data_IF_417836467280
#
_entry.id   IF_417836467280
#
_cell.length_a   1.000
_cell.length_b   1.000
_cell.length_c   1.000
_cell.angle_alpha   90.00
_cell.angle_beta   90.00
_cell.angle_gamma   90.00
#
_symmetry.space_group_name_H-M   'P 1'
#
loop_
_entity.id
_entity.type
_entity.pdbx_description
1 polymer ?
#
# COMPACT_ATOMS: atom_id res chain seq x y z
N UNK A 1 -3.96 17.96 10.92
CA UNK A 1 -5.71 18.01 11.04
C UNK A 1 -5.40 16.65 10.47
N UNK A 2 -6.32 15.29 10.52
CA UNK A 2 -5.97 14.21 10.46
C UNK A 2 -6.17 13.82 8.75
N UNK A 3 -4.45 12.77 8.79
CA UNK A 3 -4.50 12.61 7.24
C UNK A 3 -5.90 12.09 6.44
N UNK A 4 -5.67 12.71 5.24
CA UNK A 4 -6.76 11.81 4.41
C UNK A 4 -6.67 10.25 4.20
N UNK A 5 -8.11 9.61 4.85
CA UNK A 5 -8.11 8.15 4.74
C UNK A 5 -8.37 7.49 3.31
N UNK A 6 -8.55 8.30 2.12
CA UNK A 6 -9.08 8.19 0.83
C UNK A 6 -8.11 8.59 -0.09
N UNK A 7 -7.63 8.32 -1.08
CA UNK A 7 -6.98 8.60 -2.47
C UNK A 7 -8.03 9.83 -3.10
N UNK A 8 -7.91 10.79 -3.49
CA UNK A 8 -8.62 11.51 -4.47
C UNK A 8 -9.29 10.65 -5.69
N UNK A 9 -10.22 10.91 -6.07
CA UNK A 9 -10.28 10.57 -7.50
C UNK A 9 -9.47 10.41 -8.61
N UNK A 10 -8.82 11.81 -8.86
CA UNK A 10 -7.81 11.99 -9.77
C UNK A 10 -6.55 10.88 -9.82
N UNK A 11 -6.22 10.39 -8.27
CA UNK A 11 -5.23 9.53 -7.89
C UNK A 11 -5.43 8.14 -7.93
N UNK A 12 -6.73 7.65 -8.30
CA UNK A 12 -7.19 6.47 -8.39
C UNK A 12 -7.02 5.83 -9.20
N UNK A 13 -6.12 4.56 -9.45
CA UNK A 13 -5.60 4.20 -10.55
C UNK A 13 -6.83 3.85 -11.70
N UNK A 14 -7.51 3.51 -11.34
CA UNK A 14 -8.81 3.08 -12.66
C UNK A 14 -9.68 3.97 -13.35
N UNK A 15 -9.76 5.25 -12.28
CA UNK A 15 -10.09 6.33 -13.34
C UNK A 15 -9.90 7.11 -14.24
N UNK A 16 -8.47 7.13 -14.67
CA UNK A 16 -8.24 7.00 -15.96
C UNK A 16 -9.00 6.52 -16.92
N UNK A 17 -8.50 4.87 -17.04
CA UNK A 17 -9.30 3.83 -17.90
C UNK A 17 -10.91 4.02 -17.90
N UNK A 18 -11.67 4.21 -16.59
CA UNK A 18 -12.97 4.69 -16.50
C UNK A 18 -13.58 5.68 -17.74
N UNK A 19 -12.50 7.13 -17.42
CA UNK A 19 -12.76 8.07 -18.32
C UNK A 19 -12.68 7.37 -20.09
N UNK A 20 -11.92 6.80 -20.55
CA UNK A 20 -11.63 6.64 -21.53
C UNK A 20 -12.91 5.56 -22.15
N UNK A 21 -13.38 4.54 -21.17
CA UNK A 21 -14.37 3.36 -21.13
C UNK A 21 -15.61 4.45 -21.48
N UNK A 22 -15.87 5.59 -20.52
CA UNK A 22 -17.37 6.27 -21.05
C UNK A 22 -16.83 7.39 -22.29
N UNK A 23 -15.40 7.74 -22.72
CA UNK A 23 -15.60 8.31 -23.69
C UNK A 23 -16.14 7.49 -24.96
N UNK A 24 -14.85 6.15 -25.06
CA UNK A 24 -15.66 5.17 -26.05
C UNK A 24 -16.88 4.99 -26.25
N UNK A 25 -17.87 4.39 -24.75
CA UNK A 25 -19.06 4.35 -24.96
C UNK A 25 -20.05 5.58 -25.69
N UNK A 26 -19.89 6.55 -25.54
CA UNK A 26 -20.14 8.05 -26.31
C UNK A 26 -20.02 8.05 -28.07
N UNK A 27 -19.01 6.83 -28.30
CA UNK A 27 -18.95 7.15 -29.87
C UNK A 27 -20.28 6.31 -30.41
N UNK A 28 -20.96 5.40 -29.93
CA UNK A 28 -21.98 4.76 -30.05
C UNK A 28 -22.64 6.14 -30.21
N UNK A 29 -22.92 6.96 -29.69
CA UNK A 29 -24.40 8.23 -29.68
C UNK A 29 -23.66 9.52 -30.75
N UNK A 30 -22.61 9.88 -30.81
CA UNK A 30 -21.49 10.63 -31.38
C UNK A 30 -20.92 9.64 -32.66
N UNK A 31 -22.31 10.04 -33.97
CA UNK A 31 -21.65 9.42 -34.86
C UNK A 31 -20.52 9.82 -35.61
N UNK A 32 -19.81 9.51 -36.79
CA UNK A 32 -18.92 10.48 -37.82
C UNK A 32 -19.68 11.54 -38.86
N UNK A 33 -21.24 11.18 -38.78
CA UNK A 33 -22.01 12.15 -39.22
C UNK A 33 -23.05 13.19 -38.49
N UNK A 34 -22.37 13.21 -37.05
CA UNK A 34 -22.52 14.27 -36.45
C UNK A 34 -22.16 15.48 -36.65
N UNK A 35 -23.19 16.94 -36.68
CA UNK A 35 -22.18 18.45 -36.64
C UNK A 35 -20.65 17.90 -36.43
N UNK A 36 -20.27 19.29 -37.19
CA UNK A 36 -18.77 19.11 -37.11
C UNK A 36 -18.35 19.44 -35.23
N UNK A 37 -19.98 20.62 -35.40
CA UNK A 37 -19.36 21.62 -33.86
C UNK A 37 -19.55 20.31 -32.58
N UNK A 38 -20.15 18.98 -32.50
CA UNK A 38 -20.52 18.10 -31.52
C UNK A 38 -18.75 17.11 -31.57
N UNK A 39 -18.25 16.55 -33.01
CA UNK A 39 -17.67 15.70 -33.23
C UNK A 39 -16.32 16.11 -33.02
N UNK A 40 -15.88 16.97 -33.70
CA UNK A 40 -14.47 18.04 -33.08
C UNK A 40 -13.81 17.96 -31.72
N UNK A 41 -14.68 18.40 -30.77
CA UNK A 41 -14.76 18.58 -29.36
C UNK A 41 -14.75 17.50 -28.75
N UNK A 42 -15.14 16.33 -28.92
CA UNK A 42 -15.34 15.39 -28.70
C UNK A 42 -14.37 14.29 -29.45
N UNK A 43 -13.97 13.94 -30.30
CA UNK A 43 -12.46 13.44 -30.44
C UNK A 43 -11.12 14.44 -29.63
N UNK A 44 -11.50 15.55 -29.64
CA UNK A 44 -10.13 16.25 -28.72
C UNK A 44 -10.13 15.83 -27.20
N UNK A 45 -11.35 16.02 -26.79
CA UNK A 45 -11.50 15.12 -25.52
C UNK A 45 -11.08 13.66 -25.48
N UNK A 46 -11.27 12.47 -26.33
CA UNK A 46 -11.27 11.47 -26.61
C UNK A 46 -9.18 11.08 -26.22
N UNK A 47 -8.93 12.15 -27.70
CA UNK A 47 -7.78 12.26 -27.44
C UNK A 47 -6.82 12.73 -26.06
N UNK A 48 -7.13 13.57 -25.53
CA UNK A 48 -6.82 14.04 -24.31
C UNK A 48 -6.75 13.19 -23.36
N UNK A 49 -8.17 12.08 -23.21
CA UNK A 49 -7.83 11.44 -22.38
C UNK A 49 -7.09 10.52 -22.35
N UNK A 50 -7.25 9.65 -23.43
CA UNK A 50 -5.91 8.95 -23.89
C UNK A 50 -4.46 9.23 -23.51
N UNK A 51 -3.89 9.98 -24.00
CA UNK A 51 -3.20 11.33 -23.91
C UNK A 51 -2.61 10.89 -21.87
N UNK A 52 -3.80 11.56 -21.05
CA UNK A 52 -3.43 11.13 -19.43
C UNK A 52 -3.71 9.97 -19.39
N UNK A 53 -4.29 9.03 -20.14
CA UNK A 53 -4.64 7.32 -19.59
C UNK A 53 -3.11 6.99 -19.59
N UNK A 54 -2.08 7.06 -21.05
CA UNK A 54 -0.74 7.16 -20.89
C UNK A 54 0.14 7.46 -20.33
N UNK A 55 -0.18 8.68 -19.95
CA UNK A 55 0.75 9.67 -19.04
C UNK A 55 0.44 8.93 -17.29
N UNK A 56 -0.46 8.28 -17.57
CA UNK A 56 -0.75 7.95 -15.69
C UNK A 56 0.05 6.46 -15.87
N UNK A 57 -0.23 5.65 -16.78
CA UNK A 57 0.63 4.85 -16.89
C UNK A 57 2.40 4.57 -16.58
N UNK A 58 2.74 5.86 -17.85
CA UNK A 58 4.38 5.92 -17.38
C UNK A 58 4.52 6.86 -16.32
N UNK A 59 3.46 7.22 -15.44
CA UNK A 59 4.21 7.30 -13.80
C UNK A 59 3.90 6.17 -13.24
N UNK A 60 3.22 5.36 -13.35
CA UNK A 60 3.43 3.60 -12.71
C UNK A 60 4.10 3.13 -13.14
N UNK A 61 5.20 3.21 -14.28
CA UNK A 61 6.29 2.42 -14.65
C UNK A 61 7.41 3.13 -13.55
N UNK A 62 7.41 4.34 -13.05
CA UNK A 62 8.44 4.54 -12.47
C UNK A 62 8.79 4.44 -11.09
N UNK A 63 9.74 3.71 -10.91
CA UNK A 63 9.95 3.13 -9.45
C UNK A 63 10.42 4.14 -8.77
N UNK A 64 9.37 3.78 -7.65
CA UNK A 64 9.39 4.78 -6.19
C UNK A 64 9.83 3.57 -5.29
N UNK A 65 10.44 4.35 -4.26
CA UNK A 65 10.32 3.41 -2.80
C UNK A 65 10.08 3.88 -1.61
N UNK A 66 8.50 3.86 -1.17
CA UNK A 66 7.51 2.79 -1.65
C UNK A 66 7.24 3.28 -3.09
N UNK A 67 6.51 2.20 -3.70
CA UNK A 67 5.92 2.31 -4.72
C UNK A 67 4.53 3.22 -4.54
N UNK A 68 3.58 3.45 -6.06
CA UNK A 68 2.11 3.86 -5.80
C UNK A 68 1.26 3.34 -4.39
N UNK A 69 1.58 1.52 -4.36
CA UNK A 69 0.74 0.76 -4.11
C UNK A 69 0.81 0.23 -2.32
N UNK A 70 2.29 0.93 -1.70
CA UNK A 70 3.02 0.67 -0.77
C UNK A 70 3.77 -0.43 -0.64
N UNK A 71 4.18 -1.32 -1.55
CA UNK A 71 4.70 -2.24 -1.58
C UNK A 71 6.90 -1.41 -2.00
N UNK A 72 7.57 -1.87 -0.94
CA UNK A 72 9.18 -1.58 -1.10
C UNK A 72 10.05 -2.42 -1.80
N UNK A 73 10.94 -1.88 -2.61
CA UNK A 73 11.76 -2.59 -3.29
C UNK A 73 13.35 -3.23 -2.34
N UNK A 74 13.29 -2.17 -1.67
CA UNK A 74 14.61 -2.35 -1.02
C UNK A 74 14.07 -1.36 0.27
N UNK A 75 15.02 -1.56 1.54
CA UNK A 75 15.08 -0.50 2.44
C UNK A 75 16.21 0.40 2.32
N UNK A 76 17.20 0.50 1.38
CA UNK A 76 18.21 1.45 1.36
C UNK A 76 18.17 2.65 1.14
N UNK A 77 18.53 3.17 2.09
CA UNK A 77 17.74 5.31 2.00
C UNK A 77 16.93 5.41 2.16
N UNK A 78 15.92 4.09 3.15
CA UNK A 78 15.09 4.81 4.02
C UNK A 78 15.39 4.60 5.37
N UNK A 79 15.09 5.37 6.17
CA UNK A 79 15.35 5.43 7.17
C UNK A 79 14.22 4.50 8.34
N UNK A 80 14.42 3.48 8.81
CA UNK A 80 13.97 2.63 9.45
C UNK A 80 13.68 2.80 10.93
N UNK A 81 13.07 3.24 11.83
CA UNK A 81 13.13 2.92 12.77
C UNK A 81 12.46 1.60 13.92
N UNK A 82 13.24 1.11 14.70
CA UNK A 82 13.06 -0.42 15.33
C UNK A 82 12.42 0.01 16.47
N UNK A 83 11.05 -0.58 16.25
CA UNK A 83 10.52 -0.88 17.62
C UNK A 83 10.41 -2.01 17.69
N UNK A 84 11.76 -2.57 19.29
CA UNK A 84 12.21 -3.37 19.70
C UNK A 84 10.89 -4.40 20.01
N UNK A 85 10.98 -5.66 20.40
CA UNK A 85 10.17 -6.47 21.40
C UNK A 85 10.47 -6.07 22.73
N UNK A 86 8.81 -5.85 23.83
CA UNK A 86 9.50 -6.15 25.09
C UNK A 86 8.82 -6.78 26.13
N UNK A 87 9.43 -7.50 26.97
CA UNK A 87 9.43 -8.39 28.03
C UNK A 87 7.84 -7.88 28.88
N UNK A 88 6.98 -8.08 28.01
CA UNK A 88 5.65 -7.51 28.93
C UNK A 88 4.72 -9.19 29.39
N UNK A 89 4.18 -9.12 30.86
CA UNK A 89 3.01 -10.07 31.28
C UNK A 89 2.06 -10.21 29.62
N UNK A 90 1.84 -9.78 29.23
CA UNK A 90 0.36 -9.26 27.91
C UNK A 90 1.32 -8.71 26.96
N UNK A 91 1.45 -9.92 25.57
CA UNK A 91 2.05 -9.62 24.60
C UNK A 91 1.09 -9.30 23.57
N UNK A 92 1.29 -7.68 23.04
CA UNK A 92 0.60 -7.14 22.42
C UNK A 92 0.50 -7.25 20.36
N UNK A 93 0.05 -8.93 20.28
CA UNK A 93 0.01 -9.43 19.21
C UNK A 93 -0.94 -8.83 18.00
N UNK A 94 -0.55 -8.27 17.20
CA UNK A 94 -1.62 -7.84 16.25
C UNK A 94 -1.40 -8.80 15.01
N UNK A 95 -2.42 -10.06 14.79
CA UNK A 95 -2.88 -10.22 13.14
C UNK A 95 -2.73 -9.07 12.42
N UNK A 96 -2.43 -9.73 11.11
CA UNK A 96 -2.22 -9.68 9.52
C UNK A 96 -2.74 -9.75 8.89
N UNK A 97 -4.18 -8.78 7.97
CA UNK A 97 -5.11 -9.79 7.47
C UNK A 97 -4.41 -9.03 5.91
N UNK A 98 -5.47 -10.55 5.40
CA UNK A 98 -5.38 -10.97 3.75
C UNK A 98 -4.05 -11.47 3.25
N UNK A 99 -3.27 -12.23 4.57
CA UNK A 99 -2.30 -13.03 4.13
C UNK A 99 -2.63 -14.43 3.38
N UNK A 100 -3.74 -14.88 3.13
CA UNK A 100 -4.55 -15.41 2.33
C UNK A 100 -3.89 -15.21 0.39
N UNK A 101 -3.97 -14.09 0.32
CA UNK A 101 -3.30 -13.41 -0.83
C UNK A 101 -2.12 -13.34 -1.50
N UNK A 102 -1.45 -13.35 -0.16
CA UNK A 102 0.55 -13.10 -0.47
C UNK A 102 0.89 -14.28 -0.19
N UNK A 103 0.77 -15.87 0.34
CA UNK A 103 0.93 -16.54 0.40
C UNK A 103 2.44 -17.05 -0.63
N UNK A 104 2.94 -16.59 -1.83
CA UNK A 104 3.54 -17.48 -2.21
C UNK A 104 4.87 -16.00 -1.85
N UNK A 105 4.57 -15.03 -1.48
CA UNK A 105 5.59 -13.81 -0.58
C UNK A 105 5.71 -14.19 0.76
N UNK A 106 4.62 -14.47 1.55
CA UNK A 106 5.23 -15.21 2.82
C UNK A 106 6.09 -16.46 3.05
N UNK A 107 5.55 -16.84 2.13
CA UNK A 107 6.28 -18.56 1.91
C UNK A 107 8.16 -17.88 1.52
N UNK A 108 8.08 -17.14 0.60
CA UNK A 108 9.79 -17.00 0.44
C UNK A 108 10.12 -15.85 1.52
N UNK A 109 9.60 -15.41 2.45
CA UNK A 109 10.28 -14.58 3.13
C UNK A 109 10.64 -15.96 4.44
N UNK A 110 9.51 -16.66 4.65
CA UNK A 110 9.66 -17.07 5.40
C UNK A 110 11.01 -18.40 5.34
N UNK A 111 11.17 -18.63 4.24
CA UNK A 111 12.44 -19.27 3.42
C UNK A 111 13.47 -19.16 3.78
N UNK A 112 13.63 -17.37 3.24
CA UNK A 112 15.00 -16.81 3.04
C UNK A 112 15.33 -16.36 4.93
N UNK A 113 14.25 -16.10 5.47
CA UNK A 113 14.26 -15.21 6.70
C UNK A 113 14.09 -15.99 8.25
N UNK A 114 13.25 -17.07 7.48
CA UNK A 114 12.84 -17.80 8.97
C UNK A 114 11.12 -17.85 9.44
N UNK A 115 10.90 -18.34 10.46
CA UNK A 115 9.69 -18.11 11.11
C UNK A 115 9.74 -16.77 11.87
N UNK A 116 10.84 -16.22 12.87
CA UNK A 116 11.39 -15.27 13.28
C UNK A 116 11.31 -14.26 12.91
N UNK A 117 11.20 -12.95 12.18
CA UNK A 117 11.58 -12.10 11.62
C UNK A 117 11.07 -10.75 11.91
N UNK A 118 11.19 -9.86 10.93
CA UNK A 118 11.11 -8.46 11.14
C UNK A 118 10.00 -8.20 10.21
N UNK A 119 9.21 -6.96 10.40
CA UNK A 119 8.54 -6.22 9.24
C UNK A 119 8.71 -5.03 9.13
N UNK A 120 8.11 -4.14 8.55
CA UNK A 120 8.16 -2.67 8.20
C UNK A 120 6.54 -2.18 7.86
N UNK A 121 6.27 -1.73 8.57
CA UNK A 121 4.58 -0.77 8.37
C UNK A 121 5.00 0.03 7.40
N UNK A 122 4.09 0.05 6.47
CA UNK A 122 4.05 0.80 5.24
C UNK A 122 2.73 2.27 5.69
N UNK A 123 2.66 3.14 5.94
CA UNK A 123 1.31 3.50 5.93
C UNK A 123 1.11 4.16 4.75
N UNK A 124 -0.08 4.58 4.53
CA UNK A 124 -0.82 4.89 3.04
C UNK A 124 -0.48 4.03 1.59
N UNK A 125 -0.05 2.66 2.18
CA UNK A 125 -0.29 1.55 1.40
C UNK A 125 -2.20 1.34 0.72
N UNK A 126 -2.28 0.31 0.09
CA UNK A 126 -3.64 0.56 -0.89
C UNK A 126 -3.32 -0.96 -1.54
N UNK A 127 -4.43 -1.18 -2.08
CA UNK A 127 -5.07 -2.58 -2.92
C UNK A 127 -5.26 -1.52 -4.31
N UNK A 128 -4.65 -2.19 -5.70
CA UNK A 128 -4.97 -1.20 -6.91
C UNK A 128 -6.36 -0.83 -6.99
N UNK A 129 -8.09 -1.23 -6.37
CA UNK A 129 -8.50 -1.12 -7.41
C UNK A 129 -9.48 -0.42 -5.14
N UNK A 130 -8.71 -0.27 -4.32
CA UNK A 130 -9.12 0.32 -3.48
C UNK A 130 -8.80 1.86 -3.53
N UNK A 131 -9.76 2.61 -3.36
CA UNK A 131 -9.52 4.08 -2.91
C UNK A 131 -8.72 3.85 -1.23
N UNK A 132 -9.23 3.35 -0.16
CA UNK A 132 -9.17 3.28 0.99
C UNK A 132 -7.53 2.93 0.94
N UNK A 133 -6.93 3.90 1.88
CA UNK A 133 -5.44 3.48 2.39
C UNK A 133 -5.80 2.85 4.00
N UNK A 134 -4.43 2.28 4.13
CA UNK A 134 -4.39 1.08 5.04
C UNK A 134 -2.90 1.37 5.40
N UNK A 135 -2.34 0.38 6.05
CA UNK A 135 -1.11 0.10 6.34
C UNK A 135 -0.33 -1.09 6.14
N UNK A 136 0.08 -1.61 4.92
CA UNK A 136 0.88 -2.50 4.53
C UNK A 136 1.95 -3.09 5.39
N UNK A 137 2.22 -4.53 5.34
CA UNK A 137 2.86 -5.13 6.29
C UNK A 137 3.93 -5.71 5.82
N UNK A 138 5.30 -5.70 5.74
CA UNK A 138 6.37 -5.99 4.54
C UNK A 138 7.32 -6.99 5.46
N UNK A 139 7.37 -8.13 5.12
CA UNK A 139 8.47 -9.03 5.83
C UNK A 139 9.89 -8.93 5.05
N UNK A 140 10.76 -8.98 6.26
CA UNK A 140 12.01 -8.64 6.12
C UNK A 140 12.94 -9.53 5.83
N UNK A 141 13.19 -10.83 6.38
CA UNK A 141 13.99 -11.73 6.34
C UNK A 141 14.69 -12.29 5.43
N UNK A 142 14.43 -12.09 4.28
CA UNK A 142 14.86 -12.26 3.23
C UNK A 142 16.33 -11.33 2.59
N UNK A 143 16.47 -11.34 1.06
CA UNK A 143 17.07 -10.20 0.08
C UNK A 143 16.13 -9.25 -0.33
N UNK A 144 14.99 -9.65 0.10
CA UNK A 144 14.33 -7.62 -0.52
C UNK A 144 12.74 -7.96 0.35
N UNK A 145 12.42 -6.71 0.98
CA UNK A 145 11.28 -6.65 1.55
C UNK A 145 9.89 -7.26 0.78
N UNK A 146 9.31 -8.36 1.68
CA UNK A 146 8.03 -8.52 0.62
C UNK A 146 6.50 -8.81 1.44
N UNK A 147 5.36 -8.10 0.76
CA UNK A 147 4.77 -7.61 1.01
C UNK A 147 3.96 -9.19 1.92
N UNK A 148 3.28 -9.13 3.02
CA UNK A 148 2.77 -10.04 3.87
C UNK A 148 0.64 -9.70 3.37
N UNK A 149 0.41 -8.32 3.85
CA UNK A 149 -0.76 -8.01 3.72
C UNK A 149 -0.92 -6.71 4.37
N UNK A 150 -1.84 -6.80 5.21
CA UNK A 150 -2.56 -5.44 5.96
C UNK A 150 -2.34 -5.38 7.50
N UNK A 151 -2.11 -4.36 7.74
CA UNK A 151 -2.84 -3.80 9.53
C UNK A 151 -4.21 -4.27 9.43
N UNK A 152 -4.91 -5.39 10.84
CA UNK A 152 -6.16 -5.24 11.11
C UNK A 152 -7.31 -4.07 11.11
N UNK A 153 -8.17 -3.97 11.06
CA UNK A 153 -8.88 -2.57 11.65
C UNK A 153 -8.57 -1.81 12.30
N UNK A 154 -8.82 -2.70 13.55
CA UNK A 154 -8.85 -2.12 14.87
C UNK A 154 -7.25 -1.14 15.33
N UNK A 155 -6.22 -2.05 14.70
CA UNK A 155 -5.01 -2.08 14.93
C UNK A 155 -4.50 -0.49 14.31
N UNK A 156 -4.91 -0.68 12.65
CA UNK A 156 -4.77 0.38 11.93
C UNK A 156 -5.28 1.54 12.27
N UNK A 157 -6.65 1.68 12.81
CA UNK A 157 -7.16 2.71 13.41
C UNK A 157 -6.45 3.49 14.78
N UNK A 158 -5.60 2.50 15.56
CA UNK A 158 -4.96 3.07 16.53
C UNK A 158 -3.81 4.22 16.31
N UNK A 159 -3.68 3.29 15.21
CA UNK A 159 -1.72 3.55 14.99
C UNK A 159 -1.66 4.46 13.86
N UNK A 160 -2.49 4.74 13.01
CA UNK A 160 -2.04 5.71 11.61
C UNK A 160 -1.86 6.82 11.92
N UNK A 161 -2.28 7.18 12.65
CA UNK A 161 -2.10 8.99 12.87
C UNK A 161 -0.47 9.09 13.70
N UNK A 162 0.29 8.32 14.48
CA UNK A 162 1.62 8.05 14.58
C UNK A 162 2.51 7.50 13.48
N UNK A 163 1.76 6.75 12.21
CA UNK A 163 2.60 5.96 11.65
C UNK A 163 2.38 7.24 10.21
N UNK A 164 1.40 7.81 10.26
CA UNK A 164 1.35 8.16 9.03
C UNK A 164 2.07 9.90 9.23
N UNK A 165 2.65 10.45 10.25
CA UNK A 165 3.62 11.55 10.88
C UNK A 165 4.92 10.72 10.99
N UNK A 166 5.35 9.28 11.10
CA UNK A 166 6.64 9.21 10.57
C UNK A 166 7.04 9.11 9.25
N UNK A 167 6.07 8.19 8.42
CA UNK A 167 6.06 8.52 7.19
C UNK A 167 6.25 10.26 6.46
N UNK A 168 5.47 11.22 6.75
CA UNK A 168 5.88 12.60 6.41
C UNK A 168 7.34 13.31 7.12
N UNK A 169 7.91 12.59 7.50
CA UNK A 169 8.87 12.42 7.85
C UNK A 169 10.34 11.96 7.48
N UNK A 170 9.64 10.88 6.40
CA UNK A 170 10.53 9.98 5.80
C UNK A 170 11.03 8.62 6.86
N UNK A 171 10.35 8.74 8.09
CA UNK A 171 10.64 7.51 8.16
C UNK A 171 9.66 6.71 8.12
N UNK A 172 9.92 5.09 8.60
CA UNK A 172 9.23 4.12 8.54
C UNK A 172 9.52 3.17 10.07
N UNK A 173 8.20 2.52 10.59
CA UNK A 173 8.63 1.68 11.37
C UNK A 173 8.89 0.18 11.46
N UNK A 174 9.82 -1.11 12.00
CA UNK A 174 10.24 -2.04 12.07
C UNK A 174 9.80 -2.33 13.14
N UNK A 175 8.96 -3.60 13.26
CA UNK A 175 8.47 -4.61 14.19
C UNK A 175 8.99 -6.36 14.20
N UNK A 176 9.03 -6.92 15.31
CA UNK A 176 9.20 -7.72 15.08
C UNK A 176 7.89 -9.02 14.62
N UNK A 177 7.99 -9.87 13.78
CA UNK A 177 7.50 -10.61 12.60
C UNK A 177 7.32 -12.02 13.43
N UNK A 178 6.09 -12.72 13.55
CA UNK A 178 6.26 -14.31 13.35
C UNK A 178 5.22 -14.58 11.95
N UNK A 179 5.95 -15.27 11.39
CA UNK A 179 5.14 -16.35 10.82
C UNK A 179 4.57 -17.84 10.92
N UNK A 180 3.24 -17.90 11.47
CA UNK A 180 2.84 -19.68 11.81
C UNK A 180 2.19 -19.96 10.53
N UNK A 181 2.56 -21.18 11.12
CA UNK A 181 1.99 -22.63 9.95
C UNK A 181 2.80 -23.31 9.52
N UNK A 182 3.14 -24.46 9.48
CA UNK A 182 4.41 -25.20 9.03
C UNK A 182 3.95 -25.45 7.89
N UNK A 183 2.79 -25.44 6.82
CA UNK A 183 3.05 -25.83 5.47
C UNK A 183 1.56 -24.33 5.29
N UNK A 184 1.32 -24.25 4.18
CA UNK A 184 -0.05 -22.84 3.52
C UNK A 184 -1.28 -23.81 3.84
N UNK A 185 -2.13 -23.02 4.75
CA UNK A 185 -2.22 -21.05 4.92
C UNK A 185 -1.10 -20.91 5.63
N UNK A 186 -0.24 -19.65 5.48
CA UNK A 186 0.81 -19.07 6.69
C UNK A 186 -0.05 -17.58 7.21
N UNK A 187 0.15 -18.04 8.44
CA UNK A 187 -0.43 -16.45 9.16
C UNK A 187 0.66 -15.42 9.62
N UNK A 188 0.78 -14.46 9.86
CA UNK A 188 1.56 -13.52 10.40
C UNK A 188 1.38 -12.54 11.58
N UNK A 189 2.16 -12.47 11.95
CA UNK A 189 1.41 -11.81 13.91
C UNK A 189 2.62 -10.79 14.39
N UNK A 190 2.09 -9.49 14.50
CA UNK A 190 3.44 -8.30 14.58
C UNK A 190 2.90 -8.31 15.97
N UNK A 191 4.54 -8.04 16.73
CA UNK A 191 4.40 -7.53 18.06
C UNK A 191 4.59 -5.87 18.13
N UNK A 192 3.51 -5.10 18.71
CA UNK A 192 3.74 -3.76 18.49
C UNK A 192 4.05 -3.27 20.17
N UNK A 193 4.22 -4.71 21.36
CA UNK A 193 4.53 -4.02 22.21
C UNK A 193 6.25 -2.61 22.55
N UNK A 194 7.10 -2.77 21.47
CA UNK A 194 7.81 -1.44 21.02
C UNK A 194 7.12 0.00 20.48
N UNK A 195 5.81 -0.67 19.80
CA UNK A 195 5.32 0.60 18.96
C UNK A 195 5.00 1.98 20.41
N UNK A 196 4.82 1.51 21.69
CA UNK A 196 4.09 2.87 22.41
C UNK A 196 4.91 3.32 22.64
N UNK A 197 6.07 2.87 22.63
CA UNK A 197 7.62 3.74 23.22
C UNK A 197 8.20 4.85 22.07
N UNK A 198 7.41 4.78 21.18
CA UNK A 198 7.36 5.82 19.99
C UNK A 198 6.02 6.43 20.57
N UNK A 199 5.10 6.53 20.52
CA UNK A 199 3.82 7.32 21.02
C UNK A 199 4.16 8.65 21.94
N UNK A 200 4.89 7.90 22.87
CA UNK A 200 4.81 8.99 23.90
C UNK A 200 6.49 9.40 23.58
N UNK A 201 6.29 11.00 23.07
CA UNK A 201 7.66 11.75 22.75
C UNK A 201 8.32 11.65 23.92
N UNK A 202 9.62 11.92 24.60
CA UNK A 202 10.18 12.42 25.12
C UNK A 202 9.72 13.53 25.72
N UNK A 203 9.52 13.33 27.13
CA UNK A 203 9.13 14.36 28.03
C UNK A 203 10.04 15.57 28.57
#
# INVERSE_FOLDING_TARGET
MPAPRSKPLLAWEPFPLLVVIVLLLFTGVIRPDAPPVLFWPFVLVVLAALGWFVASLVRATRRTNPDQWGDLSSLDGLDVIDAPRRERVVRSVVPVEDTNRHQPAIELARLFGGPEQHAVLVPRASRWLSRRYRIGVQLVGGDRPRHAGFLGRVAEERWVELLDGMRERGAFVRVPAIVTGESRPYAVELDFSGLEALEAPEG
#
